data_IF_983495329699
#
_entry.id   IF_983495329699
#
_cell.length_a   1.000
_cell.length_b   1.000
_cell.length_c   1.000
_cell.angle_alpha   90.00
_cell.angle_beta   90.00
_cell.angle_gamma   90.00
#
_symmetry.space_group_name_H-M   'P 1'
#
loop_
_entity.id
_entity.type
_entity.pdbx_description
1 polymer ?
#
# COMPACT_ATOMS: atom_id res chain seq x y z
N UNK A 1 -49.01 41.80 35.11
CA UNK A 1 -47.68 40.64 34.57
C UNK A 1 -47.32 41.20 33.20
N UNK A 2 -47.00 41.97 32.72
CA UNK A 2 -45.40 42.43 32.68
C UNK A 2 -44.54 41.89 32.66
N UNK A 3 -43.22 41.66 32.17
CA UNK A 3 -43.03 42.66 31.27
C UNK A 3 -42.49 42.68 30.08
N UNK A 4 -42.49 43.39 29.39
CA UNK A 4 -41.17 43.71 27.82
C UNK A 4 -40.04 43.95 28.05
N UNK A 5 -38.88 44.18 27.70
CA UNK A 5 -37.59 44.55 27.22
C UNK A 5 -36.58 43.40 27.56
N UNK A 6 -35.18 43.75 26.72
CA UNK A 6 -34.76 44.91 25.84
C UNK A 6 -33.42 44.21 25.25
N UNK A 7 -32.59 44.51 24.98
CA UNK A 7 -32.58 45.80 23.95
C UNK A 7 -31.71 45.42 22.53
N UNK A 8 -31.31 46.07 21.35
CA UNK A 8 -30.40 45.59 20.50
C UNK A 8 -29.13 45.80 21.21
N UNK A 9 -27.54 45.29 19.62
CA UNK A 9 -26.75 46.70 20.09
C UNK A 9 -25.70 46.67 18.92
N UNK A 10 -25.40 47.02 17.96
CA UNK A 10 -24.95 47.42 16.50
C UNK A 10 -23.48 47.64 16.77
N UNK A 11 -22.77 46.86 16.65
CA UNK A 11 -21.01 46.62 16.87
C UNK A 11 -20.64 47.43 15.24
N UNK A 12 -20.48 49.17 15.35
CA UNK A 12 -19.47 49.47 14.14
C UNK A 12 -18.40 48.43 13.87
N UNK A 13 -18.57 48.28 12.55
CA UNK A 13 -17.18 47.98 11.71
C UNK A 13 -16.82 49.00 10.37
N UNK A 14 -15.77 50.23 10.77
CA UNK A 14 -14.99 50.96 10.00
C UNK A 14 -13.66 50.58 9.76
N UNK A 15 -13.47 50.29 8.60
CA UNK A 15 -12.30 50.90 7.76
C UNK A 15 -10.81 50.50 8.04
N UNK A 16 -9.96 49.50 7.69
CA UNK A 16 -8.36 50.02 7.50
C UNK A 16 -8.14 48.95 5.81
N UNK A 17 -8.35 49.89 4.89
CA UNK A 17 -7.69 49.16 3.34
C UNK A 17 -5.87 50.05 3.75
N UNK A 18 -5.26 48.82 3.82
CA UNK A 18 -4.03 48.24 3.72
C UNK A 18 -3.55 47.98 2.27
N UNK A 19 -2.59 48.59 1.94
CA UNK A 19 -1.91 48.28 0.49
C UNK A 19 -1.33 47.11 0.49
N UNK A 20 -1.89 45.87 -0.54
CA UNK A 20 -1.48 45.11 -0.82
C UNK A 20 0.02 44.88 -1.76
N UNK A 21 1.26 45.23 -1.21
CA UNK A 21 2.33 45.31 -2.13
C UNK A 21 2.51 43.47 -2.02
N UNK A 22 3.10 43.53 -3.43
CA UNK A 22 3.21 42.27 -3.85
C UNK A 22 4.67 41.49 -2.88
N UNK A 23 4.81 40.01 -2.21
CA UNK A 23 5.54 39.32 -1.79
C UNK A 23 6.56 38.86 -2.54
N UNK A 24 7.53 39.60 -1.80
CA UNK A 24 8.76 39.25 -2.29
C UNK A 24 9.06 37.84 -1.91
N UNK A 25 9.74 37.38 -3.29
CA UNK A 25 9.66 35.99 -3.02
C UNK A 25 11.14 35.71 -2.64
N UNK A 26 10.96 35.11 -1.10
CA UNK A 26 11.73 34.21 -0.50
C UNK A 26 11.79 33.15 -1.07
N UNK A 27 13.50 32.53 -1.03
CA UNK A 27 14.09 31.56 -1.69
C UNK A 27 13.47 30.53 -0.75
N UNK A 28 13.15 29.54 -1.80
CA UNK A 28 13.00 27.93 -0.56
C UNK A 28 13.33 27.73 0.34
N UNK A 29 13.09 27.36 1.41
CA UNK A 29 14.14 26.18 2.44
C UNK A 29 15.07 25.03 1.65
N UNK A 30 16.55 25.84 1.84
CA UNK A 30 17.20 24.37 1.18
C UNK A 30 17.11 23.41 2.31
N UNK A 31 16.31 22.36 2.40
CA UNK A 31 16.59 21.10 3.39
C UNK A 31 17.70 20.54 2.86
N UNK A 32 18.70 20.83 3.84
CA UNK A 32 19.87 20.74 4.25
C UNK A 32 19.93 18.78 4.21
N UNK A 33 21.20 17.81 3.31
CA UNK A 33 20.84 16.64 4.22
C UNK A 33 21.21 16.40 4.82
N UNK A 34 22.30 16.85 5.63
CA UNK A 34 22.35 16.00 7.11
C UNK A 34 21.44 17.14 8.46
N UNK A 35 20.23 17.14 8.30
CA UNK A 35 19.57 17.96 9.03
C UNK A 35 18.46 16.86 9.46
N UNK A 36 18.66 15.36 8.88
CA UNK A 36 17.81 14.27 9.45
C UNK A 36 18.48 13.20 10.36
N UNK A 37 19.64 13.43 10.87
CA UNK A 37 20.72 12.48 11.58
C UNK A 37 20.59 12.69 13.10
N UNK A 38 19.69 12.95 13.69
CA UNK A 38 19.95 12.49 15.17
C UNK A 38 18.50 12.01 15.57
N UNK A 39 18.35 10.89 15.89
CA UNK A 39 17.75 9.92 17.01
C UNK A 39 17.68 8.53 16.57
N UNK A 40 17.67 7.93 17.52
CA UNK A 40 17.46 6.15 17.82
C UNK A 40 18.86 5.50 16.64
N UNK A 41 19.63 4.77 17.56
CA UNK A 41 19.63 3.06 18.23
C UNK A 41 20.37 2.23 17.29
N UNK A 42 20.91 2.32 17.17
CA UNK A 42 22.33 0.95 16.77
C UNK A 42 21.99 -0.08 15.39
N UNK A 43 20.47 0.12 14.87
CA UNK A 43 20.53 -0.11 13.64
C UNK A 43 21.37 0.66 12.64
N UNK A 44 22.68 -0.29 12.62
CA UNK A 44 23.66 0.70 10.82
C UNK A 44 22.98 0.78 9.90
N UNK A 45 22.58 1.83 9.69
CA UNK A 45 22.03 2.32 8.37
C UNK A 45 22.56 1.86 7.09
N UNK A 46 22.63 0.62 6.83
CA UNK A 46 23.01 -0.05 5.16
C UNK A 46 22.09 0.43 4.67
N UNK A 47 22.58 1.50 3.82
CA UNK A 47 22.26 2.27 2.75
C UNK A 47 22.39 0.81 1.83
N UNK A 48 21.54 0.65 1.02
CA UNK A 48 21.76 -1.11 0.20
C UNK A 48 22.67 -0.40 -0.88
N UNK A 49 23.53 -1.34 -1.23
CA UNK A 49 24.71 -1.26 -1.86
C UNK A 49 23.69 -0.63 -3.34
N UNK A 50 24.42 0.38 -4.13
CA UNK A 50 23.94 0.54 -5.60
C UNK A 50 23.87 -0.51 -6.27
N UNK A 51 24.82 -1.66 -6.68
CA UNK A 51 24.17 -2.50 -7.52
C UNK A 51 23.18 -3.70 -6.93
N UNK A 52 22.72 -3.54 -5.73
CA UNK A 52 21.08 -3.70 -5.33
C UNK A 52 20.17 -3.08 -5.45
N UNK A 53 19.97 -1.73 -5.84
CA UNK A 53 19.05 -0.75 -5.84
C UNK A 53 18.07 -1.84 -7.28
N UNK A 54 16.75 -1.72 -7.21
CA UNK A 54 15.97 -2.42 -7.99
C UNK A 54 15.59 -1.51 -9.19
N UNK A 55 15.55 -2.21 -10.18
CA UNK A 55 14.74 -1.29 -11.45
C UNK A 55 13.79 -1.55 -11.67
N UNK A 56 12.86 -0.50 -11.76
CA UNK A 56 11.58 -0.65 -11.98
C UNK A 56 11.22 -1.42 -13.62
N UNK A 57 11.56 -0.23 -14.19
CA UNK A 57 11.65 -0.40 -15.81
C UNK A 57 12.61 -2.36 -16.28
N UNK A 58 14.09 -2.34 -15.85
CA UNK A 58 14.29 -3.76 -16.36
C UNK A 58 13.86 -4.45 -15.20
N UNK A 59 13.14 -4.57 -14.38
CA UNK A 59 12.52 -5.96 -13.67
C UNK A 59 13.71 -6.99 -12.82
N UNK A 60 14.96 -6.31 -12.51
CA UNK A 60 16.01 -6.78 -11.98
C UNK A 60 16.49 -5.79 -10.99
N UNK A 61 17.45 -6.28 -10.18
CA UNK A 61 18.93 -5.58 -9.67
C UNK A 61 19.76 -4.69 -10.84
N UNK A 62 20.09 -3.73 -10.24
CA UNK A 62 21.70 -3.20 -11.48
C UNK A 62 22.50 -3.91 -11.08
N UNK A 63 23.53 -4.78 -10.72
CA UNK A 63 23.83 -5.80 -10.51
C UNK A 63 23.84 -6.72 -11.53
N UNK A 64 22.40 -7.43 -11.76
CA UNK A 64 21.85 -8.42 -12.40
C UNK A 64 21.89 -7.52 -14.18
N UNK A 65 20.98 -6.17 -14.38
CA UNK A 65 21.08 -5.66 -15.14
C UNK A 65 22.42 -5.30 -16.23
N UNK A 66 23.61 -4.84 -15.17
CA UNK A 66 24.88 -4.59 -15.78
C UNK A 66 25.62 -6.12 -16.25
N UNK A 67 25.35 -7.38 -15.55
CA UNK A 67 25.70 -8.99 -15.74
C UNK A 67 25.19 -9.03 -17.39
N UNK A 68 24.09 -8.52 -17.13
CA UNK A 68 22.90 -9.28 -18.89
C UNK A 68 23.35 -8.23 -19.69
N UNK A 69 24.18 -7.23 -19.76
CA UNK A 69 24.46 -6.41 -20.63
C UNK A 69 22.88 -5.13 -20.70
N UNK A 70 21.81 -4.95 -19.70
CA UNK A 70 21.25 -4.21 -20.51
C UNK A 70 21.54 -3.21 -20.33
N UNK A 71 20.76 -2.17 -21.32
CA UNK A 71 21.03 -0.87 -20.63
C UNK A 71 19.78 0.27 -20.01
N UNK A 72 20.71 0.69 -18.91
CA UNK A 72 19.74 1.33 -17.80
C UNK A 72 19.44 2.76 -18.41
N UNK A 73 18.26 3.04 -18.38
CA UNK A 73 17.75 4.13 -18.90
C UNK A 73 17.54 4.79 -17.44
N UNK A 74 18.35 5.44 -16.61
CA UNK A 74 18.31 6.27 -15.67
C UNK A 74 17.81 7.52 -15.46
N UNK A 75 17.19 7.64 -16.73
CA UNK A 75 16.51 8.85 -16.06
C UNK A 75 14.87 8.54 -16.16
N UNK A 76 14.72 7.55 -16.97
CA UNK A 76 13.19 6.69 -16.90
C UNK A 76 13.43 6.34 -15.67
N UNK A 77 14.13 5.73 -14.69
CA UNK A 77 14.04 4.73 -13.88
C UNK A 77 14.07 5.89 -12.27
N UNK A 78 14.09 7.22 -12.49
CA UNK A 78 14.11 8.24 -11.73
C UNK A 78 13.18 8.77 -11.69
N UNK A 79 12.15 8.91 -13.01
CA UNK A 79 10.50 9.47 -13.03
C UNK A 79 9.91 8.44 -12.72
N UNK A 80 10.29 7.09 -13.02
CA UNK A 80 9.27 6.13 -12.61
C UNK A 80 9.22 6.52 -10.51
N UNK A 81 10.44 6.04 -10.31
CA UNK A 81 10.75 6.12 -9.14
C UNK A 81 9.82 7.46 -8.74
N UNK A 82 10.41 8.68 -9.27
CA UNK A 82 9.44 9.86 -8.02
C UNK A 82 7.88 10.34 -8.71
N UNK A 83 7.72 9.01 -9.50
CA UNK A 83 6.10 8.65 -9.73
C UNK A 83 5.26 7.74 -9.37
N UNK A 84 6.21 7.41 -8.52
CA UNK A 84 5.77 5.82 -7.74
C UNK A 84 4.42 6.38 -6.48
N UNK A 85 3.50 5.64 -6.74
CA UNK A 85 2.33 5.97 -5.80
C UNK A 85 1.52 4.36 -5.10
N UNK A 86 1.37 4.19 -4.13
CA UNK A 86 0.74 3.37 -3.36
C UNK A 86 -0.22 4.12 -2.50
N UNK A 87 -1.58 3.27 -2.52
CA UNK A 87 -2.59 3.85 -1.77
C UNK A 87 -3.52 2.15 -0.84
N UNK A 88 -3.16 2.50 0.17
CA UNK A 88 -3.59 1.62 1.39
C UNK A 88 -4.81 1.82 1.52
N UNK A 89 -5.18 0.50 1.23
CA UNK A 89 -6.91 0.51 1.60
C UNK A 89 -7.05 -0.22 2.77
N UNK A 90 -7.67 0.39 3.70
CA UNK A 90 -7.88 -0.25 4.82
C UNK A 90 -9.30 -0.01 5.43
N UNK A 91 -10.31 -1.00 6.37
CA UNK A 91 -11.13 -1.10 7.15
C UNK A 91 -11.08 -0.01 8.14
N UNK A 92 -12.42 0.95 8.72
CA UNK A 92 -12.40 2.20 9.64
C UNK A 92 -11.92 1.23 10.68
N UNK A 93 -12.59 0.25 10.94
CA UNK A 93 -12.52 -0.65 12.39
C UNK A 93 -10.95 -0.66 13.39
N UNK A 94 -10.31 -0.43 11.63
CA UNK A 94 -8.48 -0.71 12.00
C UNK A 94 -7.87 0.16 13.49
N UNK A 95 -8.65 1.04 12.98
CA UNK A 95 -8.77 2.39 14.62
C UNK A 95 -9.01 2.18 15.45
N UNK A 96 -10.34 1.94 15.72
CA UNK A 96 -11.29 2.07 17.16
C UNK A 96 -11.03 0.76 17.62
N UNK A 97 -11.06 -0.55 17.18
CA UNK A 97 -10.97 -1.63 18.14
C UNK A 97 -10.29 -2.08 19.62
N UNK A 98 -9.26 -1.37 19.08
CA UNK A 98 -8.01 -1.44 20.71
C UNK A 98 -7.27 -0.04 20.82
N UNK A 99 -7.31 1.30 20.02
CA UNK A 99 -6.06 1.89 19.15
C UNK A 99 -5.15 1.62 18.56
N UNK A 100 -5.26 0.89 17.62
CA UNK A 100 -4.43 0.18 16.82
C UNK A 100 -4.48 1.05 15.72
N UNK A 101 -3.66 1.59 14.85
CA UNK A 101 -3.85 2.09 13.65
C UNK A 101 -2.99 2.28 12.62
N UNK A 102 -3.17 0.66 12.56
CA UNK A 102 -2.01 -0.18 11.43
C UNK A 102 -1.57 0.59 9.72
N UNK A 103 -2.65 1.01 9.28
CA UNK A 103 -2.90 1.62 8.26
C UNK A 103 -1.88 2.71 8.46
N UNK A 104 -2.10 3.70 9.53
CA UNK A 104 -1.38 4.75 9.47
C UNK A 104 0.37 4.47 9.85
N UNK A 105 0.18 3.25 10.60
CA UNK A 105 1.70 2.74 11.31
C UNK A 105 2.61 2.59 9.86
N UNK A 106 1.76 1.40 8.99
CA UNK A 106 2.24 1.47 7.69
C UNK A 106 2.42 2.38 6.74
N UNK A 107 1.66 2.95 6.71
CA UNK A 107 1.98 4.67 5.72
C UNK A 107 3.30 5.09 6.57
N UNK A 108 3.20 5.77 7.29
CA UNK A 108 4.84 6.26 8.10
C UNK A 108 5.85 5.16 7.99
N UNK A 109 5.80 4.05 7.85
CA UNK A 109 7.09 3.26 7.68
C UNK A 109 7.36 3.28 5.88
N UNK A 110 6.37 2.78 5.39
CA UNK A 110 6.47 3.22 3.73
C UNK A 110 7.18 4.45 3.59
N UNK A 111 6.92 5.92 4.24
CA UNK A 111 7.57 6.83 3.74
C UNK A 111 8.87 6.55 4.65
N UNK A 112 9.26 6.08 5.57
CA UNK A 112 10.78 5.98 6.26
C UNK A 112 11.16 4.84 4.94
N UNK A 113 10.92 4.28 4.16
CA UNK A 113 11.70 3.19 3.83
C UNK A 113 11.42 4.11 1.92
N UNK A 114 11.04 5.50 1.78
CA UNK A 114 11.46 5.82 0.57
C UNK A 114 10.35 5.99 -0.42
N UNK A 115 8.94 5.43 0.25
CA UNK A 115 8.42 5.56 -0.86
C UNK A 115 7.36 6.52 -0.76
N UNK A 116 7.95 7.52 -2.09
CA UNK A 116 7.50 9.22 -2.11
C UNK A 116 6.18 9.31 -1.95
N UNK A 117 5.08 8.26 -2.60
CA UNK A 117 3.29 9.30 -2.82
C UNK A 117 3.16 7.64 -2.05
N UNK A 118 2.58 8.22 -1.08
CA UNK A 118 1.65 7.18 0.17
C UNK A 118 0.48 7.74 0.25
N UNK A 119 -0.98 7.25 0.13
CA UNK A 119 -2.25 7.89 1.00
C UNK A 119 -2.91 6.74 0.63
N UNK A 120 -4.22 7.24 1.74
CA UNK A 120 -4.60 6.42 2.65
C UNK A 120 -6.03 6.39 2.20
N UNK A 121 -6.89 5.59 1.77
CA UNK A 121 -8.65 5.30 1.60
C UNK A 121 -9.20 4.45 2.43
N UNK A 122 -10.36 4.97 3.07
CA UNK A 122 -11.36 4.19 3.67
C UNK A 122 -12.65 3.66 3.28
N UNK A 123 -12.91 2.75 2.77
CA UNK A 123 -14.47 2.96 1.86
C UNK A 123 -15.31 3.20 2.56
N UNK A 124 -15.15 2.55 3.80
CA UNK A 124 -16.67 2.74 4.58
C UNK A 124 -16.94 4.17 5.45
N UNK A 125 -15.60 4.97 5.11
CA UNK A 125 -15.69 6.20 5.88
C UNK A 125 -16.32 7.10 4.87
N UNK A 126 -16.21 6.47 3.06
CA UNK A 126 -16.80 7.65 2.47
C UNK A 126 -18.36 7.57 2.32
N UNK A 127 -19.32 6.74 2.96
CA UNK A 127 -20.56 7.03 2.59
C UNK A 127 -21.47 7.50 3.72
N UNK A 128 -20.18 7.82 4.74
CA UNK A 128 -21.11 8.68 5.88
C UNK A 128 -20.72 10.45 5.62
N UNK A 129 -21.50 11.03 4.33
CA UNK A 129 -21.71 12.15 4.02
C UNK A 129 -23.41 12.43 4.25
N UNK A 130 -24.26 11.39 4.97
CA UNK A 130 -25.47 11.32 4.97
C UNK A 130 -25.79 11.20 6.50
N UNK A 131 -24.58 10.95 7.57
CA UNK A 131 -24.93 11.08 8.88
C UNK A 131 -24.00 12.81 9.44
N UNK A 132 -24.75 14.15 9.35
CA UNK A 132 -23.94 15.31 9.47
C UNK A 132 -24.32 15.49 10.78
N UNK A 133 -23.99 14.73 11.59
CA UNK A 133 -24.37 14.89 13.43
C UNK A 133 -23.43 14.36 14.02
N UNK A 134 -22.41 13.45 13.87
CA UNK A 134 -21.62 13.04 14.86
C UNK A 134 -19.67 13.51 14.04
N UNK A 135 -19.19 14.60 15.01
CA UNK A 135 -17.82 14.99 14.95
C UNK A 135 -16.61 14.31 14.93
N UNK A 136 -16.61 12.62 14.69
CA UNK A 136 -15.77 11.62 14.26
C UNK A 136 -15.60 11.04 12.92
N UNK A 137 -15.74 12.36 12.33
CA UNK A 137 -14.89 11.80 10.73
C UNK A 137 -13.16 11.58 10.75
N UNK A 138 -12.74 10.94 10.21
CA UNK A 138 -11.10 11.03 10.56
C UNK A 138 -10.52 12.14 10.24
N UNK A 139 -10.76 13.04 10.42
CA UNK A 139 -11.03 14.29 10.35
C UNK A 139 -9.57 15.27 11.33
N UNK A 140 -8.41 15.29 10.64
CA UNK A 140 -7.48 16.19 10.41
C UNK A 140 -6.44 16.06 11.86
N UNK A 141 -6.98 15.76 12.80
CA UNK A 141 -6.05 16.39 13.93
C UNK A 141 -5.17 15.28 14.33
N UNK A 142 -4.85 14.42 13.78
CA UNK A 142 -3.23 13.59 14.25
C UNK A 142 -2.74 12.89 13.24
N UNK A 143 -3.26 13.29 11.30
CA UNK A 143 -2.51 13.30 10.81
C UNK A 143 -1.17 14.38 10.37
N UNK A 144 -0.28 14.30 9.21
CA UNK A 144 0.43 15.50 8.95
C UNK A 144 -0.58 15.99 7.94
N UNK A 145 -0.62 17.28 7.66
CA UNK A 145 -1.44 18.13 6.82
C UNK A 145 -0.76 17.84 5.36
N UNK A 146 -0.10 16.98 5.32
CA UNK A 146 0.42 16.16 3.93
C UNK A 146 0.07 15.31 3.69
N UNK A 147 -0.67 14.70 4.85
CA UNK A 147 -1.39 13.03 4.79
C UNK A 147 -2.15 13.36 4.10
N UNK A 148 -2.55 12.17 3.19
CA UNK A 148 -4.08 12.63 2.27
C UNK A 148 -4.78 11.22 2.24
N UNK A 149 -6.44 11.12 2.95
CA UNK A 149 -7.25 11.03 2.58
C UNK A 149 -7.70 10.85 1.37
N UNK A 150 -8.02 9.75 0.53
CA UNK A 150 -8.36 9.70 -0.53
C UNK A 150 -10.05 9.37 -0.86
N UNK A 151 -10.50 9.73 -1.38
CA UNK A 151 -12.35 9.36 -1.45
C UNK A 151 -12.06 7.77 -2.34
N UNK A 152 -13.13 6.70 -2.30
CA UNK A 152 -13.18 4.93 -2.62
C UNK A 152 -13.76 5.33 -4.41
N UNK A 153 -12.94 6.34 -4.82
CA UNK A 153 -13.53 6.33 -6.30
C UNK A 153 -12.39 6.24 -7.17
N UNK A 154 -13.11 5.43 -8.29
CA UNK A 154 -12.39 4.89 -9.66
C UNK A 154 -11.56 5.68 -9.95
N UNK A 155 -11.66 7.07 -10.07
CA UNK A 155 -11.24 7.53 -10.99
C UNK A 155 -10.15 8.33 -10.37
N UNK A 156 -9.85 7.99 -8.72
CA UNK A 156 -8.50 8.51 -7.84
C UNK A 156 -8.44 6.74 -7.52
N UNK A 157 -8.55 5.73 -7.02
CA UNK A 157 -7.95 5.05 -7.44
C UNK A 157 -7.04 4.32 -8.46
N UNK A 158 -7.58 4.36 -9.96
CA UNK A 158 -6.83 4.22 -11.15
C UNK A 158 -5.71 4.78 -11.43
N UNK A 159 -5.57 6.01 -10.62
CA UNK A 159 -4.45 7.05 -10.52
C UNK A 159 -3.09 6.19 -9.52
N UNK A 160 -3.29 5.78 -8.76
CA UNK A 160 -2.08 4.65 -7.99
C UNK A 160 -1.34 3.78 -9.14
N UNK A 161 0.05 3.34 -8.53
CA UNK A 161 0.67 2.10 -9.38
C UNK A 161 0.23 0.89 -8.62
N UNK A 162 0.19 1.29 -6.99
CA UNK A 162 0.13 0.14 -6.49
C UNK A 162 -0.82 0.26 -5.51
N UNK A 163 -1.96 -0.98 -4.88
CA UNK A 163 -3.26 -0.25 -3.92
C UNK A 163 -2.08 -1.76 -2.83
N UNK A 164 -2.06 -1.54 -1.62
CA UNK A 164 -1.85 -2.25 -0.53
C UNK A 164 -2.95 -2.69 0.46
N UNK A 165 -3.28 -3.88 0.07
CA UNK A 165 -4.94 -4.08 1.09
C UNK A 165 -4.50 -4.69 1.90
N UNK A 166 -5.30 -4.30 3.08
CA UNK A 166 -5.45 -4.72 4.77
C UNK A 166 -6.81 -4.78 5.08
N UNK A 167 -7.36 -5.89 5.83
CA UNK A 167 -8.87 -5.36 6.43
C UNK A 167 -8.78 -6.03 8.12
N UNK A 168 -8.32 -4.60 8.54
CA UNK A 168 -8.69 -5.80 10.10
C UNK A 168 -9.57 -6.15 10.83
N UNK A 169 -11.03 -5.63 10.25
CA UNK A 169 -12.40 -6.67 10.48
C UNK A 169 -13.09 -6.78 8.91
N UNK A 170 -14.20 -7.02 8.81
CA UNK A 170 -14.84 -7.38 7.62
C UNK A 170 -15.03 -6.47 7.12
N UNK A 171 -15.37 -6.14 5.73
CA UNK A 171 -16.47 -4.87 5.08
C UNK A 171 -17.85 -5.26 5.47
N UNK A 172 -18.58 -4.20 5.25
CA UNK A 172 -19.93 -4.74 4.65
C UNK A 172 -20.34 -5.13 3.37
N UNK A 173 -20.83 -6.29 3.35
CA UNK A 173 -21.55 -6.96 2.35
C UNK A 173 -21.55 -6.24 0.74
N UNK A 174 -22.03 -4.98 1.36
CA UNK A 174 -22.03 -3.93 -0.35
C UNK A 174 -20.30 -3.39 -0.83
N UNK A 175 -19.84 -3.39 0.29
CA UNK A 175 -18.41 -2.82 0.31
C UNK A 175 -17.57 -4.07 -0.17
N UNK A 176 -18.21 -4.70 0.21
CA UNK A 176 -17.29 -6.24 0.11
C UNK A 176 -17.39 -6.14 -2.01
N UNK A 177 -18.55 -6.16 -2.09
CA UNK A 177 -18.89 -6.30 -3.80
C UNK A 177 -18.22 -5.30 -3.99
N UNK A 178 -18.58 -3.67 -4.17
CA UNK A 178 -18.02 -2.76 -4.60
C UNK A 178 -16.37 -2.14 -4.52
N UNK A 179 -15.74 -2.93 -3.16
CA UNK A 179 -14.32 -3.40 -3.05
C UNK A 179 -13.73 -4.30 -4.53
N UNK A 180 -14.38 -5.54 -3.89
CA UNK A 180 -14.09 -6.82 -5.08
C UNK A 180 -13.98 -6.08 -6.51
N UNK A 181 -15.10 -5.45 -7.06
CA UNK A 181 -15.60 -5.10 -8.75
C UNK A 181 -14.33 -3.82 -8.55
N UNK A 182 -13.83 -3.15 -7.97
CA UNK A 182 -12.84 -1.77 -8.06
C UNK A 182 -11.69 -2.21 -8.25
N UNK A 183 -10.87 -4.08 -7.52
CA UNK A 183 -9.94 -4.59 -7.54
C UNK A 183 -9.66 -5.29 -8.35
N UNK A 184 -10.74 -5.80 -8.78
CA UNK A 184 -10.74 -6.72 -10.40
C UNK A 184 -10.31 -6.04 -11.34
N UNK A 185 -11.48 -4.46 -11.50
CA UNK A 185 -10.93 -4.05 -12.65
C UNK A 185 -9.60 -2.66 -12.70
N UNK A 186 -8.96 -2.76 -11.20
CA UNK A 186 -7.32 -1.81 -11.08
C UNK A 186 -6.34 -3.34 -11.55
N UNK A 187 -6.86 -4.50 -11.14
CA UNK A 187 -5.68 -5.84 -11.37
C UNK A 187 -6.02 -5.72 -12.80
N UNK A 188 -6.82 -6.42 -13.65
CA UNK A 188 -7.02 -6.41 -14.88
C UNK A 188 -6.49 -4.67 -15.93
N UNK A 189 -6.96 -3.67 -15.69
CA UNK A 189 -5.89 -2.71 -16.17
C UNK A 189 -4.36 -2.80 -15.78
N UNK A 190 -3.86 -3.58 -15.39
CA UNK A 190 -2.58 -3.56 -14.75
C UNK A 190 -1.75 -3.18 -14.09
N UNK A 191 -2.61 -2.94 -12.49
CA UNK A 191 -2.02 -2.18 -11.39
C UNK A 191 -1.96 -3.38 -10.92
N UNK A 192 -0.73 -2.89 -9.56
CA UNK A 192 -0.09 -4.06 -8.87
C UNK A 192 -1.10 -4.26 -7.52
N UNK A 193 -1.41 -5.47 -7.14
CA UNK A 193 -2.11 -5.64 -5.59
C UNK A 193 -0.52 -6.31 -4.83
N UNK A 194 -0.90 -5.58 -3.47
CA UNK A 194 0.26 -6.06 -2.23
C UNK A 194 -0.92 -6.42 -1.09
N UNK A 195 -1.36 -7.56 -0.52
CA UNK A 195 -2.18 -8.26 0.34
C UNK A 195 -1.15 -8.39 1.76
N UNK A 196 -1.50 -7.94 2.61
CA UNK A 196 -1.50 -7.68 4.19
C UNK A 196 -2.48 -8.85 4.64
N UNK A 197 -2.00 -9.13 6.03
CA UNK A 197 -2.93 -10.42 6.51
C UNK A 197 -3.97 -9.70 7.19
N UNK A 198 -5.44 -10.59 7.41
CA UNK A 198 -6.30 -10.26 7.39
C UNK A 198 -6.87 -10.32 6.22
N UNK A 199 -6.33 -9.67 5.05
CA UNK A 199 -7.09 -9.72 3.69
C UNK A 199 -7.97 -10.95 3.10
N UNK A 200 -7.33 -12.21 3.77
CA UNK A 200 -8.15 -13.25 2.80
C UNK A 200 -8.53 -14.22 3.74
N UNK A 201 -8.90 -13.85 4.85
CA UNK A 201 -9.64 -14.15 6.01
C UNK A 201 -11.29 -14.73 5.56
N UNK A 202 -11.84 -15.74 5.96
CA UNK A 202 -13.17 -16.29 5.09
C UNK A 202 -14.26 -15.05 5.44
N UNK A 203 -13.97 -14.43 6.65
CA UNK A 203 -14.83 -12.88 7.17
C UNK A 203 -14.54 -11.79 6.70
N UNK A 204 -13.78 -11.73 5.68
CA UNK A 204 -13.00 -10.60 5.63
C UNK A 204 -13.23 -10.99 3.73
N UNK A 205 -14.02 -11.88 3.03
CA UNK A 205 -13.91 -11.94 1.38
C UNK A 205 -14.00 -10.85 0.82
N UNK A 206 -13.79 -10.28 -0.42
CA UNK A 206 -13.96 -9.54 -1.11
C UNK A 206 -15.15 -10.47 -2.23
N UNK A 207 -16.77 -9.60 -2.79
CA UNK A 207 -17.26 -10.56 -3.61
C UNK A 207 -17.49 -9.75 -4.57
N UNK A 208 -18.61 -9.75 -5.73
CA UNK A 208 -18.97 -9.25 -6.84
C UNK A 208 -17.64 -9.69 -8.19
N UNK A 209 -16.90 -9.14 -9.20
CA UNK A 209 -16.05 -9.70 -9.93
C UNK A 209 -14.72 -10.62 -9.33
N UNK A 210 -14.54 -9.80 -8.27
CA UNK A 210 -13.88 -10.58 -7.05
C UNK A 210 -13.75 -12.04 -6.76
N UNK A 211 -12.83 -13.19 -6.69
CA UNK A 211 -13.09 -14.48 -6.16
C UNK A 211 -12.37 -14.97 -6.02
N UNK A 212 -12.29 -16.00 -4.77
CA UNK A 212 -11.19 -17.10 -4.73
C UNK A 212 -9.66 -17.21 -5.14
N UNK A 213 -10.01 -17.55 -6.49
CA UNK A 213 -9.05 -17.86 -7.56
C UNK A 213 -7.72 -16.75 -7.66
N UNK A 214 -7.99 -15.39 -7.16
CA UNK A 214 -7.23 -14.48 -7.20
C UNK A 214 -7.15 -13.40 -6.07
N UNK A 215 -7.07 -14.44 -4.73
CA UNK A 215 -6.12 -14.60 -3.89
C UNK A 215 -4.79 -15.64 -3.93
N UNK A 216 -3.43 -15.07 -4.09
CA UNK A 216 -2.72 -16.41 -4.00
C UNK A 216 -2.33 -17.30 -3.38
N UNK A 217 -3.33 -17.48 -1.80
CA UNK A 217 -3.69 -18.71 -0.95
C UNK A 217 -5.38 -18.08 -0.90
N UNK A 218 -6.11 -19.86 -0.62
CA UNK A 218 -6.86 -20.07 -0.50
C UNK A 218 -7.59 -19.26 1.01
N UNK A 219 -8.48 -18.60 0.71
CA UNK A 219 -8.78 -18.27 2.39
C UNK A 219 -8.86 -18.96 3.53
N UNK A 220 -9.15 -18.35 4.55
CA UNK A 220 -9.03 -19.34 5.93
C UNK A 220 -9.55 -18.50 6.72
N UNK A 221 -9.98 -19.82 7.63
CA UNK A 221 -10.60 -19.33 9.03
C UNK A 221 -9.75 -18.64 9.79
N UNK A 222 -10.15 -18.21 11.05
CA UNK A 222 -8.93 -17.62 12.19
C UNK A 222 -8.61 -18.64 12.94
N UNK A 223 -9.28 -20.06 12.83
CA UNK A 223 -9.11 -20.87 14.00
C UNK A 223 -8.42 -21.63 13.51
N UNK A 224 -8.11 -22.30 12.49
CA UNK A 224 -7.62 -23.10 11.81
C UNK A 224 -5.77 -23.24 11.35
N UNK A 225 -5.35 -22.16 11.15
CA UNK A 225 -4.26 -21.88 11.63
C UNK A 225 -3.45 -21.61 12.81
N UNK A 226 -3.08 -22.38 13.84
CA UNK A 226 -1.35 -22.21 14.58
C UNK A 226 -1.34 -22.76 15.41
N UNK A 227 -0.84 -24.11 15.20
CA UNK A 227 -0.33 -25.08 15.67
C UNK A 227 0.82 -24.90 16.47
N UNK A 228 1.79 -25.06 17.34
CA UNK A 228 2.58 -23.98 18.19
C UNK A 228 3.04 -22.69 17.50
N UNK A 229 2.96 -21.70 18.39
CA UNK A 229 2.85 -20.35 17.95
C UNK A 229 4.55 -19.76 18.59
N UNK A 230 5.32 -20.68 19.03
CA UNK A 230 6.86 -20.12 18.91
C UNK A 230 8.04 -21.51 18.06
N UNK A 231 7.79 -22.17 17.63
CA UNK A 231 8.73 -22.71 16.99
C UNK A 231 8.54 -21.98 15.00
N UNK A 232 8.99 -21.98 14.48
CA UNK A 232 9.66 -21.06 13.21
C UNK A 232 8.90 -20.31 12.52
N UNK A 233 9.17 -19.22 13.67
CA UNK A 233 9.11 -17.61 13.47
C UNK A 233 10.48 -16.78 12.91
N UNK A 234 11.22 -17.82 11.96
CA UNK A 234 12.21 -17.15 11.50
C UNK A 234 11.83 -17.18 9.84
N UNK A 235 12.91 -16.62 8.74
CA UNK A 235 12.59 -17.18 7.73
C UNK A 235 13.03 -18.26 7.12
N UNK A 236 12.46 -19.02 6.71
CA UNK A 236 12.85 -20.42 6.16
C UNK A 236 13.56 -20.70 4.88
N UNK A 237 12.89 -21.22 4.03
CA UNK A 237 13.42 -21.55 2.74
C UNK A 237 12.54 -20.48 1.57
N UNK A 238 13.34 -19.94 0.98
CA UNK A 238 13.59 -18.59 -0.12
C UNK A 238 13.68 -18.70 -1.11
N UNK A 239 13.53 -18.21 -2.61
CA UNK A 239 14.30 -18.19 -3.59
C UNK A 239 14.94 -16.94 -3.71
N UNK A 240 16.20 -16.91 -3.11
CA UNK A 240 17.16 -15.69 -3.07
C UNK A 240 17.23 -14.97 -3.71
N UNK A 241 17.46 -15.00 -5.28
CA UNK A 241 17.56 -14.51 -6.20
C UNK A 241 16.11 -13.68 -6.60
N UNK A 242 15.33 -14.18 -6.59
CA UNK A 242 13.80 -13.62 -6.29
C UNK A 242 13.61 -11.86 -5.92
N UNK A 243 13.27 -11.04 -7.19
CA UNK A 243 13.26 -9.72 -6.70
C UNK A 243 12.71 -9.37 -5.03
N UNK A 244 11.50 -9.68 -4.69
CA UNK A 244 10.91 -9.76 -3.35
C UNK A 244 12.16 -9.60 -2.35
N UNK A 245 12.76 -10.57 -3.03
CA UNK A 245 13.71 -11.08 -1.35
C UNK A 245 14.91 -10.95 -1.55
N UNK A 246 15.47 -10.04 -2.37
CA UNK A 246 16.86 -9.10 -2.31
C UNK A 246 16.99 -8.46 -1.37
N UNK A 247 18.46 -8.66 -0.92
CA UNK A 247 18.85 -7.40 0.38
C UNK A 247 18.19 -8.57 1.27
N UNK A 248 17.33 -9.34 1.54
CA UNK A 248 17.24 -10.07 3.18
C UNK A 248 17.47 -10.80 3.48
N UNK A 249 17.85 -10.56 4.43
CA UNK A 249 19.06 -11.36 5.58
C UNK A 249 18.69 -12.22 6.86
N UNK A 250 17.58 -10.96 7.46
CA UNK A 250 17.06 -11.20 8.92
C UNK A 250 16.18 -10.54 9.22
N UNK A 251 14.88 -11.71 8.77
CA UNK A 251 13.55 -11.74 9.36
C UNK A 251 13.05 -12.47 10.70
N UNK A 252 13.03 -11.97 11.57
CA UNK A 252 12.21 -12.63 13.11
C UNK A 252 11.23 -11.81 13.31
N UNK A 253 10.05 -13.02 13.38
CA UNK A 253 8.80 -12.58 13.34
C UNK A 253 8.37 -12.66 14.82
N UNK A 254 7.92 -11.46 15.58
CA UNK A 254 7.71 -11.48 16.77
C UNK A 254 6.53 -11.61 17.06
N UNK A 255 6.17 -12.88 17.82
CA UNK A 255 4.77 -13.42 18.13
C UNK A 255 3.32 -13.28 17.20
N UNK A 256 3.62 -13.88 15.64
CA UNK A 256 2.64 -12.98 14.86
C UNK A 256 1.98 -14.81 14.53
N UNK A 257 0.68 -14.29 14.15
CA UNK A 257 -0.03 -15.38 13.48
C UNK A 257 0.62 -15.54 11.92
N UNK A 258 -0.25 -16.67 11.45
CA UNK A 258 0.18 -16.90 10.28
C UNK A 258 -1.10 -18.23 10.04
N UNK A 259 -2.00 -17.96 8.92
CA UNK A 259 -2.67 -18.67 8.22
C UNK A 259 -2.05 -19.78 7.49
N UNK A 260 -2.13 -20.93 7.44
CA UNK A 260 -1.82 -21.71 6.76
C UNK A 260 -2.67 -22.32 5.81
N UNK A 261 -2.88 -21.89 4.24
CA UNK A 261 -3.72 -21.99 3.42
C UNK A 261 -2.87 -23.00 2.42
N UNK A 262 -3.66 -23.89 1.50
CA UNK A 262 -3.22 -24.31 0.01
C UNK A 262 -2.78 -22.67 -0.60
N UNK A 263 -2.02 -22.91 -1.87
CA UNK A 263 -1.69 -22.05 -2.52
C UNK A 263 -2.84 -21.78 -4.11
N UNK A 264 -3.21 -20.81 -4.32
CA UNK A 264 -4.16 -20.74 -5.59
C UNK A 264 -3.09 -21.21 -7.00
N UNK A 265 -4.40 -21.60 -7.50
CA UNK A 265 -3.71 -22.39 -8.97
C UNK A 265 -2.63 -21.16 -9.93
N UNK A 266 -1.80 -21.55 -9.81
CA UNK A 266 -0.33 -20.81 -10.47
C UNK A 266 0.08 -19.53 -9.88
N UNK A 267 -0.16 -19.69 -8.28
CA UNK A 267 0.77 -19.11 -7.24
C UNK A 267 1.86 -19.74 -6.93
N UNK A 268 3.10 -18.77 -6.92
CA UNK A 268 4.78 -19.55 -5.97
C UNK A 268 4.79 -18.65 -4.97
N UNK A 269 5.15 -20.08 -3.34
CA UNK A 269 5.75 -19.13 -2.82
C UNK A 269 7.09 -19.13 -2.86
N UNK A 270 7.17 -17.40 -2.83
CA UNK A 270 8.54 -16.92 -2.78
C UNK A 270 9.28 -16.87 -1.69
N UNK A 271 9.07 -16.99 -0.58
CA UNK A 271 9.34 -17.35 0.57
C UNK A 271 8.62 -18.29 1.45
N UNK A 272 9.09 -19.44 2.67
CA UNK A 272 8.79 -19.81 3.49
C UNK A 272 8.80 -19.38 5.02
N UNK A 273 8.01 -19.72 6.05
CA UNK A 273 8.62 -19.93 7.45
C UNK A 273 9.41 -20.74 7.70
N UNK A 274 9.84 -21.01 8.78
CA UNK A 274 11.25 -22.02 9.44
C UNK A 274 10.39 -23.25 9.44
N UNK A 275 9.10 -23.41 9.99
CA UNK A 275 8.28 -24.51 9.84
C UNK A 275 7.82 -25.17 8.43
N UNK A 276 8.06 -24.55 7.17
CA UNK A 276 7.29 -24.46 5.80
C UNK A 276 5.90 -23.76 5.51
N UNK A 277 5.28 -22.89 6.45
CA UNK A 277 3.76 -22.30 6.24
C UNK A 277 4.83 -20.97 4.96
N UNK A 278 4.18 -21.16 3.77
CA UNK A 278 4.06 -20.07 3.01
C UNK A 278 4.26 -18.41 3.54
N UNK A 279 5.39 -17.76 3.37
CA UNK A 279 5.27 -16.60 4.04
C UNK A 279 5.14 -15.29 2.92
N UNK A 280 5.26 -15.51 1.68
CA UNK A 280 5.09 -14.39 0.71
C UNK A 280 5.40 -15.04 -0.54
N UNK A 281 3.83 -14.62 -1.06
CA UNK A 281 3.22 -15.64 -2.14
C UNK A 281 2.78 -14.77 -3.54
N UNK A 282 3.37 -15.11 -4.58
CA UNK A 282 3.49 -14.64 -5.75
C UNK A 282 1.91 -15.06 -6.64
N UNK A 283 0.88 -14.34 -6.59
CA UNK A 283 -0.30 -14.55 -8.13
C UNK A 283 0.31 -13.59 -9.39
N UNK A 284 1.50 -13.93 -10.59
CA UNK A 284 1.86 -13.37 -11.42
C UNK A 284 0.82 -12.72 -11.81
N UNK A 285 0.87 -11.82 -13.23
CA UNK A 285 0.19 -11.68 -14.49
C UNK A 285 -0.69 -12.60 -15.41
N UNK A 286 0.07 -13.51 -15.41
CA UNK A 286 -0.39 -14.58 -16.08
C UNK A 286 -1.35 -15.76 -15.69
N UNK A 287 -0.78 -15.92 -14.66
CA UNK A 287 -1.90 -16.64 -13.55
C UNK A 287 -3.30 -16.19 -13.04
N UNK A 288 -3.28 -14.71 -12.62
CA UNK A 288 -4.36 -13.45 -12.73
C UNK A 288 -5.25 -13.92 -14.07
N UNK A 289 -4.52 -13.39 -15.08
CA UNK A 289 -5.39 -13.85 -16.25
C UNK A 289 -6.28 -14.99 -16.39
N UNK A 290 -5.21 -16.24 -16.01
CA UNK A 290 -6.27 -17.61 -15.98
C UNK A 290 -7.34 -18.01 -15.23
N UNK A 291 -7.03 -17.48 -14.16
CA UNK A 291 -7.76 -17.61 -12.60
C UNK A 291 -9.02 -16.78 -13.35
N UNK A 292 -8.96 -15.36 -13.87
CA UNK A 292 -9.81 -14.71 -13.76
C UNK A 292 -11.03 -15.17 -14.91
N UNK A 293 -10.36 -15.65 -16.15
CA UNK A 293 -10.88 -16.32 -17.13
C UNK A 293 -11.63 -17.36 -16.79
N UNK A 294 -10.86 -18.15 -15.92
CA UNK A 294 -11.73 -19.22 -15.38
C UNK A 294 -12.93 -19.24 -14.47
N UNK A 295 -12.98 -18.17 -13.64
CA UNK A 295 -14.36 -17.91 -13.00
C UNK A 295 -15.17 -17.00 -13.78
N UNK A 296 -15.06 -16.16 -14.71
CA UNK A 296 -15.52 -15.31 -15.52
C UNK A 296 -16.68 -16.38 -16.57
N UNK A 297 -17.30 -17.30 -16.35
CA UNK A 297 -18.50 -18.50 -17.12
C UNK A 297 -19.14 -17.36 -17.90
N UNK A 298 -19.56 -16.00 -17.96
CA UNK A 298 -20.24 -15.35 -18.65
C UNK A 298 -19.80 -14.06 -19.20
N UNK A 299 -18.10 -14.00 -19.41
CA UNK A 299 -17.76 -12.52 -19.92
C UNK A 299 -16.37 -12.75 -20.97
N UNK A 300 -16.81 -12.82 -22.10
CA UNK A 300 -15.82 -13.12 -23.33
C UNK A 300 -14.56 -12.32 -23.39
N UNK A 301 -15.01 -10.63 -22.63
CA UNK A 301 -14.11 -9.75 -22.97
C UNK A 301 -12.60 -10.18 -22.08
N UNK A 302 -12.32 -11.13 -21.00
CA UNK A 302 -11.37 -10.97 -20.15
C UNK A 302 -10.50 -12.51 -20.78
N UNK A 303 -10.88 -13.04 -21.78
CA UNK A 303 -10.61 -13.54 -22.48
C UNK A 303 -9.45 -13.02 -23.60
N UNK A 304 -9.58 -11.69 -23.81
CA UNK A 304 -8.60 -10.97 -24.86
C UNK A 304 -7.09 -10.59 -24.46
N UNK A 305 -6.07 -11.43 -24.96
CA UNK A 305 -5.23 -11.42 -24.56
C UNK A 305 -4.43 -10.19 -24.90
N UNK A 306 -4.67 -9.05 -25.75
CA UNK A 306 -4.35 -7.70 -25.40
C UNK A 306 -4.59 -7.03 -23.90
N UNK A 307 -5.73 -7.46 -22.86
CA UNK A 307 -5.50 -7.41 -21.41
C UNK A 307 -4.91 -7.71 -20.82
N UNK A 308 -4.01 -6.40 -20.08
CA UNK A 308 -2.70 -6.47 -19.31
C UNK A 308 -3.04 -6.60 -17.75
N UNK A 309 -3.53 -7.76 -17.53
CA UNK A 309 -3.41 -8.26 -16.13
C UNK A 309 -2.51 -7.95 -15.08
N UNK A 310 -2.10 -7.14 -14.08
CA UNK A 310 -1.46 -6.68 -12.97
C UNK A 310 -0.66 -8.36 -12.25
N UNK A 311 -0.27 -7.65 -11.55
CA UNK A 311 0.55 -9.17 -10.25
C UNK A 311 -0.01 -8.75 -8.45
N UNK A 312 -0.10 -10.00 -7.98
CA UNK A 312 -0.75 -9.86 -6.68
C UNK A 312 0.06 -10.73 -5.92
N UNK A 313 1.17 -9.63 -4.62
CA UNK A 313 1.57 -10.60 -3.97
C UNK A 313 1.33 -10.66 -2.27
N UNK A 314 0.75 -11.53 -1.72
CA UNK A 314 0.74 -11.41 -0.52
C UNK A 314 1.63 -11.65 -0.06
N UNK A 315 1.38 -11.14 1.43
CA UNK A 315 2.96 -11.35 2.69
C UNK A 315 2.09 -11.51 3.83
N UNK A 316 2.65 -12.88 4.28
CA UNK A 316 1.69 -13.88 5.29
C UNK A 316 2.33 -13.28 6.67
N UNK A 317 1.56 -11.81 7.09
CA UNK A 317 2.48 -10.89 7.90
C UNK A 317 1.22 -10.37 8.99
N UNK A 318 0.95 -10.42 10.10
CA UNK A 318 -0.47 -9.61 10.75
C UNK A 318 0.75 -8.69 11.60
N UNK A 319 0.10 -7.42 11.71
CA UNK A 319 0.65 -6.31 12.07
C UNK A 319 0.94 -6.63 13.79
N UNK A 320 2.14 -5.94 13.93
CA UNK A 320 2.61 -6.50 15.52
C UNK A 320 1.76 -5.28 16.46
N UNK A 321 0.81 -5.76 17.15
CA UNK A 321 0.10 -5.23 18.47
C UNK A 321 0.71 -4.97 19.66
N UNK A 322 2.22 -4.22 19.42
CA UNK A 322 2.54 -3.56 20.62
C UNK A 322 1.87 -2.43 21.28
N UNK A 323 2.31 -1.80 22.39
CA UNK A 323 1.14 -0.72 23.26
C UNK A 323 1.36 0.43 22.46
N UNK A 324 0.59 1.31 22.70
CA UNK A 324 0.19 2.61 21.88
C UNK A 324 0.89 3.92 21.67
N UNK A 325 2.41 3.52 22.11
CA UNK A 325 3.50 4.48 21.32
C UNK A 325 4.69 3.93 20.95
N UNK A 326 4.55 2.45 20.71
CA UNK A 326 6.04 1.58 19.86
C UNK A 326 5.18 0.87 18.66
N UNK A 327 4.32 0.83 18.28
CA UNK A 327 3.29 -0.69 17.78
C UNK A 327 3.94 0.46 15.85
N UNK A 328 4.96 -0.14 15.50
CA UNK A 328 5.10 -0.51 13.89
C UNK A 328 4.35 -1.97 13.51
N UNK A 329 3.49 -1.55 12.36
CA UNK A 329 3.18 -2.81 11.38
C UNK A 329 4.18 -4.12 11.55
N UNK A 330 5.11 -3.88 11.48
CA UNK A 330 6.67 -4.75 11.85
C UNK A 330 7.79 -4.17 12.80
N UNK A 331 8.47 -5.32 13.46
CA UNK A 331 9.58 -4.48 14.43
C UNK A 331 10.82 -4.30 13.11
N UNK A 332 11.57 -2.69 13.45
CA UNK A 332 12.11 -1.95 12.39
C UNK A 332 13.58 -2.77 12.67
N UNK A 333 13.94 -3.27 13.36
CA UNK A 333 15.10 -4.37 13.26
C UNK A 333 15.07 -5.30 12.31
N UNK A 334 14.11 -5.43 11.67
CA UNK A 334 13.85 -6.63 10.53
C UNK A 334 14.48 -6.28 9.24
N UNK A 335 14.00 -7.31 8.23
CA UNK A 335 14.40 -6.75 7.04
C UNK A 335 12.68 -6.90 6.36
N UNK A 336 11.81 -6.91 7.06
CA UNK A 336 10.22 -7.05 6.70
C UNK A 336 9.75 -5.65 5.84
N UNK A 337 10.08 -4.79 6.44
CA UNK A 337 10.21 -3.20 5.71
C UNK A 337 10.96 -3.52 4.19
N UNK A 338 11.68 -3.98 3.99
CA UNK A 338 12.89 -4.67 2.74
C UNK A 338 11.61 -5.32 1.92
N UNK A 339 10.79 -6.61 2.43
CA UNK A 339 10.00 -6.84 1.72
C UNK A 339 8.83 -6.45 1.22
N UNK A 340 8.24 -5.61 1.65
CA UNK A 340 6.99 -4.85 1.87
C UNK A 340 7.58 -3.74 0.43
N UNK A 341 8.86 -3.18 0.21
CA UNK A 341 9.38 -2.67 -0.71
C UNK A 341 9.88 -3.03 -1.45
N UNK A 342 10.21 -3.97 -1.57
CA UNK A 342 10.66 -4.76 -2.96
C UNK A 342 9.11 -5.30 -3.46
N UNK A 343 8.18 -5.81 -2.91
CA UNK A 343 6.74 -6.46 -2.85
C UNK A 343 6.26 -5.44 -3.77
N UNK A 344 5.63 -4.26 -3.39
CA UNK A 344 5.42 -3.01 -3.90
C UNK A 344 6.18 -2.68 -5.57
N UNK A 345 7.74 -2.49 -5.52
CA UNK A 345 8.47 -1.97 -6.85
C UNK A 345 7.79 -3.48 -7.71
N UNK A 346 8.16 -4.74 -7.26
CA UNK A 346 7.15 -5.75 -7.93
C UNK A 346 5.94 -5.95 -8.74
N UNK A 347 5.24 -5.75 -7.84
CA UNK A 347 3.82 -5.72 -8.34
C UNK A 347 3.52 -4.02 -9.11
N UNK A 348 4.29 -2.99 -8.97
CA UNK A 348 4.01 -1.74 -9.77
C UNK A 348 4.30 -1.76 -11.40
N UNK A 349 4.14 -3.02 -11.51
CA UNK A 349 4.16 -2.98 -13.08
C UNK A 349 3.18 -2.40 -14.09
N UNK A 350 2.42 -1.39 -13.80
CA UNK A 350 1.57 -0.32 -14.63
C UNK A 350 2.28 -0.13 -16.12
N UNK A 351 1.63 -0.73 -16.87
CA UNK A 351 1.89 -0.56 -18.42
C UNK A 351 2.29 0.76 -18.41
N UNK A 352 3.13 1.64 -18.76
CA UNK A 352 3.95 2.95 -19.21
C UNK A 352 2.71 3.36 -20.85
N UNK A 353 1.27 2.80 -21.07
CA UNK A 353 0.91 2.78 -22.28
C UNK A 353 -0.44 3.90 -22.11
N UNK A 354 -0.49 4.43 -21.41
CA UNK A 354 -1.91 5.45 -20.80
C UNK A 354 -1.11 7.50 -20.96
N UNK A 355 0.45 7.51 -20.48
CA UNK A 355 1.15 8.62 -21.12
C UNK A 355 1.24 8.37 -22.48
N UNK A 356 0.31 9.36 -23.04
CA UNK A 356 0.73 9.97 -24.24
C UNK A 356 2.15 10.21 -23.75
N UNK A 357 2.71 10.62 -24.90
CA UNK A 357 4.33 11.31 -24.49
C UNK A 357 3.98 12.63 -24.43
N UNK A 358 4.55 13.03 -23.01
CA UNK A 358 4.30 14.42 -22.53
C UNK A 358 5.63 15.24 -22.96
N UNK A 359 5.23 15.29 -24.58
CA UNK A 359 6.30 15.82 -25.05
C UNK A 359 7.22 16.93 -24.41
N UNK A 360 8.34 16.47 -23.92
CA UNK A 360 9.50 17.28 -23.26
C UNK A 360 9.66 18.65 -24.03
N UNK A 361 8.84 19.81 -23.70
CA UNK A 361 9.00 20.60 -24.06
C UNK A 361 10.33 21.17 -24.86
N UNK A 362 10.83 20.73 -26.66
CA UNK A 362 12.44 21.14 -26.82
C UNK A 362 12.73 22.08 -26.21
N UNK A 363 13.98 22.22 -25.29
CA UNK A 363 14.32 23.22 -24.68
C UNK A 363 15.50 23.40 -26.16
N UNK A 364 15.61 24.96 -26.38
CA UNK A 364 16.54 25.12 -27.72
C UNK A 364 17.74 24.96 -27.42
N UNK A 365 18.67 24.67 -28.39
CA UNK A 365 20.16 24.15 -27.91
C UNK A 365 20.87 25.44 -27.79
#
# INVERSE_FOLDING_TARGET
MALARDEEDEGHARGLLASMAPPSSSPLPQLSIADIADDEGTATKRQPEFGDAWLLRARCIVNQALREGLAIDWKQEFLQRASFSVLIMAHHSAHQAYGSRYDLNLYRQLKKVGIPIVDVCHPDCTEIETLVTQERKCEDAELDPTDRYVPFEWEKIRQYSVIFLFFATAPSAENAIKMGNMLYDFLRDGGGLVMGCYSYLDCNELHGKWSQVLYPMASSDYGSGSKNWEEGKFLGTHIADHPIMIGVKNVAIARDNRCESPLSNGAVAVAHYGDGVPFVVLLDSEANRKNAAAAAAHDESDNDESVRWGSTVYVNLFPVAKSKKESGWYEASTDIPLIFRNALWYVSRKRASGCRSLALPTLPL
#
